data_IF_849452197768
#
_entry.id   IF_849452197768
#
_cell.length_a   1.000
_cell.length_b   1.000
_cell.length_c   1.000
_cell.angle_alpha   90.00
_cell.angle_beta   90.00
_cell.angle_gamma   90.00
#
_symmetry.space_group_name_H-M   'P 1'
#
loop_
_entity.id
_entity.type
_entity.pdbx_description
1 polymer ?
#
# COMPACT_ATOMS: atom_id res chain seq x y z
N UNK A 1 18.19 -8.71 -2.67
CA UNK A 1 19.09 -8.63 -2.20
C UNK A 1 19.57 -8.51 -2.85
N UNK A 2 18.73 -7.87 -2.55
CA UNK A 2 19.42 -7.30 -2.66
C UNK A 2 19.82 -6.96 -2.90
N UNK A 3 18.75 -6.82 -3.15
CA UNK A 3 18.91 -6.43 -2.82
C UNK A 3 19.86 -5.71 -3.14
N UNK A 4 18.69 -5.86 -3.83
CA UNK A 4 19.77 -5.25 -3.19
C UNK A 4 19.66 -4.85 -3.41
N UNK A 5 18.59 -5.29 -3.32
CA UNK A 5 19.73 -4.19 -3.22
C UNK A 5 19.96 -3.94 -3.53
N UNK A 6 20.05 -4.44 -3.54
CA UNK A 6 20.59 -3.97 -2.97
C UNK A 6 20.41 -3.49 -3.29
N UNK A 7 20.15 -3.44 -3.27
CA UNK A 7 20.96 -2.76 -3.87
C UNK A 7 21.65 -2.60 -3.22
N UNK A 8 21.25 -2.43 -3.45
CA UNK A 8 21.57 -1.94 -3.16
C UNK A 8 22.11 -1.93 -3.49
N UNK A 9 21.19 -1.90 -2.93
CA UNK A 9 22.47 -1.22 -2.49
C UNK A 9 22.75 -1.43 -2.43
N UNK A 10 22.66 -0.32 -2.13
CA UNK A 10 22.97 -0.13 -1.71
C UNK A 10 23.47 0.10 -1.75
N UNK A 11 22.96 -0.01 -1.49
CA UNK A 11 23.48 0.58 -0.92
C UNK A 11 23.38 0.81 -0.96
N UNK A 12 23.09 1.21 -1.12
CA UNK A 12 23.03 1.50 0.01
C UNK A 12 22.81 2.06 0.25
N UNK A 13 22.59 2.12 0.29
CA UNK A 13 22.25 2.39 1.21
C UNK A 13 21.34 2.79 1.38
N UNK A 14 21.01 2.76 1.50
CA UNK A 14 20.26 3.32 1.41
C UNK A 14 19.75 4.33 2.06
N UNK A 15 20.02 4.68 1.37
CA UNK A 15 19.77 6.28 1.76
C UNK A 15 18.19 5.45 2.55
N UNK A 16 18.57 6.07 3.87
CA UNK A 16 17.75 5.75 4.81
C UNK A 16 16.48 6.44 4.50
N UNK A 17 16.55 7.70 3.53
CA UNK A 17 15.01 7.90 3.32
C UNK A 17 14.14 7.21 2.01
N UNK A 18 15.09 6.61 1.45
CA UNK A 18 14.07 5.28 0.85
C UNK A 18 13.42 4.78 1.69
N UNK A 19 12.35 4.59 1.74
CA UNK A 19 11.47 3.57 2.38
C UNK A 19 11.69 1.90 2.18
N UNK A 20 12.06 1.63 3.28
CA UNK A 20 12.35 0.15 2.88
C UNK A 20 11.41 -0.77 1.71
N UNK A 21 10.28 -0.41 2.31
CA UNK A 21 9.31 -0.72 1.46
C UNK A 21 9.63 -0.50 -0.39
N UNK A 22 9.66 0.47 -0.26
CA UNK A 22 10.09 0.36 -1.82
C UNK A 22 11.03 -0.13 -2.64
N UNK A 23 11.78 -0.88 -1.48
CA UNK A 23 13.25 -1.06 -2.25
C UNK A 23 13.04 -2.45 -1.55
N UNK A 24 12.14 -3.60 -1.19
CA UNK A 24 11.64 -4.81 -0.90
C UNK A 24 10.96 -5.76 -1.51
N UNK A 25 11.54 -6.68 -1.86
CA UNK A 25 10.07 -7.50 -3.07
C UNK A 25 9.06 -7.78 -2.09
N UNK A 26 9.21 -7.91 -0.65
CA UNK A 26 8.20 -8.65 -0.25
C UNK A 26 6.80 -8.50 -0.19
N UNK A 27 6.77 -6.93 -0.28
CA UNK A 27 5.10 -6.54 -0.94
C UNK A 27 4.66 -6.96 -2.08
N UNK A 28 5.63 -6.79 -3.09
CA UNK A 28 4.84 -7.04 -4.49
C UNK A 28 4.27 -9.01 -4.12
N UNK A 29 5.85 -9.37 -3.87
CA UNK A 29 5.41 -10.89 -3.67
C UNK A 29 4.07 -10.96 -2.99
N UNK A 30 3.94 -10.12 -1.95
CA UNK A 30 2.42 -10.40 -0.93
C UNK A 30 0.91 -10.47 -1.65
N UNK A 31 1.06 -9.03 -2.70
CA UNK A 31 0.42 -8.61 -3.63
C UNK A 31 0.18 -9.98 -5.03
N UNK A 32 0.99 -10.44 -5.29
CA UNK A 32 1.04 -11.02 -6.33
C UNK A 32 0.37 -12.82 -5.49
N UNK A 33 1.15 -12.64 -4.55
CA UNK A 33 0.04 -14.17 -4.26
C UNK A 33 -1.22 -14.05 -3.74
N UNK A 34 -1.29 -12.87 -3.38
CA UNK A 34 -2.75 -12.68 -2.94
C UNK A 34 -3.93 -12.77 -3.98
N UNK A 35 -3.19 -12.10 -5.27
CA UNK A 35 -3.89 -11.91 -6.56
C UNK A 35 -4.41 -13.36 -7.13
N UNK A 36 -3.20 -13.99 -7.09
CA UNK A 36 -3.14 -15.86 -7.59
C UNK A 36 -4.28 -16.57 -6.67
N UNK A 37 -4.08 -16.07 -5.71
CA UNK A 37 -4.94 -17.01 -4.67
C UNK A 37 -6.35 -16.98 -5.09
N UNK A 38 -6.91 -15.33 -5.07
CA UNK A 38 -7.98 -14.99 -5.60
C UNK A 38 -8.57 -15.41 -6.85
N UNK A 39 -7.56 -15.35 -8.04
CA UNK A 39 -8.33 -15.66 -9.32
C UNK A 39 -8.42 -17.19 -9.20
N UNK A 40 -7.49 -17.79 -8.50
CA UNK A 40 -7.58 -19.76 -8.25
C UNK A 40 -8.89 -19.79 -7.78
N UNK A 41 -9.32 -19.37 -6.47
CA UNK A 41 -10.33 -19.52 -5.88
C UNK A 41 -11.78 -19.22 -6.38
N UNK A 42 -11.55 -18.34 -7.47
CA UNK A 42 -12.85 -17.65 -8.09
C UNK A 42 -12.86 -18.37 -9.02
N UNK A 43 -12.21 -19.31 -9.84
CA UNK A 43 -12.63 -20.75 -10.62
C UNK A 43 -13.28 -19.94 -11.51
N UNK A 44 -13.95 -20.59 -12.69
CA UNK A 44 -14.48 -19.94 -13.77
C UNK A 44 -15.66 -18.71 -13.40
N UNK A 45 -15.80 -18.33 -12.39
CA UNK A 45 -16.60 -17.33 -11.81
C UNK A 45 -15.95 -15.77 -12.47
N UNK A 46 -16.83 -15.26 -13.38
CA UNK A 46 -16.44 -13.87 -13.82
C UNK A 46 -15.61 -12.75 -12.71
N UNK A 47 -14.56 -12.35 -13.67
CA UNK A 47 -13.97 -11.47 -12.39
C UNK A 47 -14.40 -10.02 -12.71
N UNK A 48 -15.09 -9.29 -11.53
CA UNK A 48 -15.37 -8.15 -11.87
C UNK A 48 -14.65 -7.16 -10.52
N UNK A 49 -14.55 -6.04 -11.07
CA UNK A 49 -13.55 -4.81 -10.69
C UNK A 49 -12.52 -5.61 -9.62
N UNK A 50 -11.84 -6.03 -9.78
CA UNK A 50 -10.47 -6.59 -9.51
C UNK A 50 -10.08 -5.35 -8.94
N UNK A 51 -9.62 -4.29 -9.59
CA UNK A 51 -9.08 -3.76 -9.44
C UNK A 51 -9.16 -2.84 -8.22
N UNK A 52 -10.90 -2.42 -7.98
CA UNK A 52 -11.27 -2.13 -6.79
C UNK A 52 -10.84 -2.70 -5.69
N UNK A 53 -11.10 -3.74 -5.89
CA UNK A 53 -11.31 -4.59 -4.78
C UNK A 53 -9.64 -5.18 -4.28
N UNK A 54 -8.37 -5.02 -4.81
CA UNK A 54 -7.10 -5.05 -4.44
C UNK A 54 -7.03 -3.85 -4.15
N UNK A 55 -7.43 -2.68 -4.57
CA UNK A 55 -6.93 -1.38 -4.45
C UNK A 55 -7.22 -0.90 -2.99
N UNK A 56 -8.67 -1.74 -2.59
CA UNK A 56 -9.15 -1.26 -1.38
C UNK A 56 -8.49 -2.00 -0.02
N UNK A 57 -8.31 -2.92 -0.33
CA UNK A 57 -7.67 -4.02 0.59
C UNK A 57 -6.53 -3.31 0.95
N UNK A 58 -5.57 -2.82 -0.26
CA UNK A 58 -3.91 -2.41 0.47
C UNK A 58 -4.05 -1.00 0.93
N UNK A 59 -5.22 0.44 0.66
CA UNK A 59 -5.58 1.57 0.93
C UNK A 59 -5.96 1.40 2.37
N UNK A 60 -6.74 0.20 2.78
CA UNK A 60 -7.26 0.67 3.85
C UNK A 60 -6.61 0.46 5.03
N UNK A 61 -5.93 -0.67 5.10
CA UNK A 61 -4.78 -0.63 6.29
C UNK A 61 -3.61 0.34 6.04
N UNK A 62 -3.37 0.63 4.60
CA UNK A 62 -2.52 1.90 4.37
C UNK A 62 -2.78 3.14 5.02
N UNK A 63 -3.79 3.39 4.98
CA UNK A 63 -4.53 5.00 5.47
C UNK A 63 -4.40 4.23 6.83
N UNK A 64 -5.02 3.54 7.21
CA UNK A 64 -5.14 3.53 8.91
C UNK A 64 -3.73 3.47 9.85
N UNK A 65 -2.86 2.73 8.91
CA UNK A 65 -1.60 3.20 9.30
C UNK A 65 -0.52 4.85 9.15
N UNK A 66 -1.03 5.45 8.22
CA UNK A 66 -0.31 6.59 7.63
C UNK A 66 -1.33 7.69 9.46
N UNK A 67 -2.09 7.72 8.99
CA UNK A 67 -3.28 7.78 10.10
C UNK A 67 -2.77 8.10 11.24
N UNK A 68 -2.44 7.15 11.65
CA UNK A 68 -2.46 6.38 13.06
C UNK A 68 -0.80 7.05 13.34
N UNK A 69 0.39 6.97 12.65
CA UNK A 69 1.60 7.64 12.53
C UNK A 69 1.51 9.26 12.83
N UNK A 70 0.58 9.96 12.10
CA UNK A 70 0.34 11.38 12.78
C UNK A 70 -0.71 11.91 13.30
N UNK A 71 -0.84 10.88 14.30
CA UNK A 71 -2.17 10.91 15.26
C UNK A 71 -3.18 11.93 15.04
N UNK A 72 -3.63 10.97 14.18
CA UNK A 72 -4.76 11.44 13.38
C UNK A 72 -4.94 12.46 12.46
N UNK A 73 -3.90 13.32 12.51
CA UNK A 73 -3.58 14.55 11.73
C UNK A 73 -3.86 14.68 10.11
N UNK A 74 -4.87 14.23 9.82
CA UNK A 74 -5.41 14.06 8.19
C UNK A 74 -4.59 15.14 6.96
N UNK A 75 -4.42 16.27 7.90
CA UNK A 75 -3.38 17.36 6.81
C UNK A 75 -2.08 16.44 6.71
N UNK A 76 -1.63 16.28 7.86
CA UNK A 76 -0.14 15.53 7.62
C UNK A 76 0.10 13.68 6.93
N UNK A 77 -1.53 13.39 7.07
CA UNK A 77 -1.17 11.98 6.68
C UNK A 77 -1.75 12.23 5.01
N UNK A 78 -1.96 12.59 4.40
CA UNK A 78 -2.42 13.53 3.13
C UNK A 78 -1.35 13.93 2.51
N UNK A 79 0.00 14.86 3.26
CA UNK A 79 0.86 15.25 2.41
C UNK A 79 1.73 14.32 2.08
N UNK A 80 2.06 13.34 3.32
CA UNK A 80 3.04 11.77 3.33
C UNK A 80 2.02 10.89 1.97
N UNK A 81 0.61 10.88 2.32
CA UNK A 81 0.48 10.13 1.41
C UNK A 81 0.27 10.26 -0.23
N UNK A 82 0.79 11.87 -0.15
CA UNK A 82 1.05 12.78 -1.56
C UNK A 82 -0.37 12.87 -2.40
N UNK A 83 -1.71 12.91 -1.11
CA UNK A 83 -2.81 12.76 -1.79
C UNK A 83 -3.51 14.12 -1.38
N UNK A 84 -4.83 14.57 -1.85
CA UNK A 84 -5.72 15.83 -1.21
C UNK A 84 -6.18 15.44 0.06
N UNK A 85 -6.11 16.36 0.68
CA UNK A 85 -6.73 16.36 1.83
C UNK A 85 -8.31 15.85 2.05
N UNK A 86 -9.26 16.09 1.06
CA UNK A 86 -9.93 16.58 0.85
C UNK A 86 -10.66 14.67 0.14
N UNK A 87 -9.41 14.33 -0.62
CA UNK A 87 -9.27 12.83 -1.34
C UNK A 87 -9.16 12.04 -0.04
N UNK A 88 -8.35 12.11 1.03
CA UNK A 88 -8.07 11.16 1.71
C UNK A 88 -9.24 11.38 3.26
N UNK A 89 -10.39 12.59 3.27
CA UNK A 89 -11.34 12.39 4.04
C UNK A 89 -12.53 11.64 3.17
N UNK A 90 -12.06 11.60 2.49
CA UNK A 90 -13.41 10.90 1.40
C UNK A 90 -13.36 9.76 1.44
N UNK A 91 -11.70 9.29 1.11
CA UNK A 91 -11.43 7.69 1.70
C UNK A 91 -11.46 6.82 2.74
N UNK A 92 -11.09 8.29 3.56
CA UNK A 92 -11.17 7.46 5.25
C UNK A 92 -12.82 6.93 5.66
N UNK A 93 -13.55 8.05 5.30
CA UNK A 93 -15.47 7.67 5.46
C UNK A 93 -15.59 6.44 4.64
N UNK A 94 -15.05 6.21 3.52
CA UNK A 94 -15.33 4.84 2.81
C UNK A 94 -15.44 3.79 2.97
N UNK A 95 -14.15 4.00 3.90
CA UNK A 95 -13.30 2.47 4.52
C UNK A 95 -13.45 2.73 5.45
N UNK A 96 -14.23 3.68 6.58
CA UNK A 96 -14.82 3.91 7.64
C UNK A 96 -13.87 3.92 8.86
N UNK A 97 -12.72 4.28 8.57
CA UNK A 97 -11.32 4.66 9.11
C UNK A 97 -11.46 6.21 9.46
N UNK A 98 -12.32 7.16 9.52
CA UNK A 98 -12.84 8.05 10.22
C UNK A 98 -13.54 8.30 11.64
#
# INVERSE_FOLDING_TARGET
MNAVLAMRDSKSGVPSSVPAIASQPALRDCVVQAVRRYLRDLGDNPVEDLHQMVLREVEAPLFAEVLRHYDGNQSRAAAALGINRSTLRKKLKEYRLS
#
